data_IF_946640916318
#
_entry.id   IF_946640916318
#
_cell.length_a   1.000
_cell.length_b   1.000
_cell.length_c   1.000
_cell.angle_alpha   90.00
_cell.angle_beta   90.00
_cell.angle_gamma   90.00
#
_symmetry.space_group_name_H-M   'P 1'
#
loop_
_entity.id
_entity.type
_entity.pdbx_description
1 polymer ?
#
# COMPACT_ATOMS: atom_id res chain seq x y z
N UNK A 1 3.23 -0.02 -13.63
CA UNK A 1 4.18 -0.48 -12.55
C UNK A 1 5.04 0.66 -12.05
N UNK A 2 5.84 1.32 -13.02
CA UNK A 2 6.15 3.00 -12.81
C UNK A 2 5.59 3.66 -11.85
N UNK A 3 4.12 4.09 -12.21
CA UNK A 3 3.58 4.77 -11.06
C UNK A 3 3.11 3.91 -9.55
N UNK A 4 3.52 2.59 -9.50
CA UNK A 4 3.31 1.60 -8.31
C UNK A 4 4.75 2.25 -7.32
N UNK A 5 5.94 2.07 -8.22
CA UNK A 5 6.96 2.09 -7.51
C UNK A 5 7.34 3.84 -7.38
N UNK A 6 7.23 4.82 -8.01
CA UNK A 6 6.76 6.05 -7.21
C UNK A 6 5.73 6.72 -6.37
N UNK A 7 4.77 6.28 -6.67
CA UNK A 7 4.10 6.00 -5.45
C UNK A 7 4.77 5.74 -4.33
N UNK A 8 5.23 4.65 -4.27
CA UNK A 8 5.66 3.75 -3.30
C UNK A 8 7.04 4.46 -2.46
N UNK A 9 7.88 4.82 -3.30
CA UNK A 9 8.84 5.65 -3.05
C UNK A 9 8.34 6.86 -2.21
N UNK A 10 7.13 7.30 -2.84
CA UNK A 10 6.54 9.08 -2.21
C UNK A 10 5.93 8.79 -0.99
N UNK A 11 5.16 7.47 -0.60
CA UNK A 11 4.52 7.23 0.50
C UNK A 11 5.95 6.67 1.68
N UNK A 12 7.14 6.14 1.22
CA UNK A 12 8.31 5.77 1.62
C UNK A 12 8.63 7.32 2.59
N UNK A 13 9.29 8.02 1.12
CA UNK A 13 9.75 9.31 1.63
C UNK A 13 8.58 10.23 3.01
N UNK A 14 7.66 10.31 3.04
CA UNK A 14 6.14 11.02 3.66
C UNK A 14 6.41 10.15 4.92
N UNK A 15 6.53 9.05 4.79
CA UNK A 15 6.69 8.38 5.85
C UNK A 15 8.11 8.24 7.08
N UNK A 16 9.13 8.65 6.49
CA UNK A 16 9.75 8.87 6.64
C UNK A 16 10.50 10.13 7.49
N UNK A 17 9.57 10.87 6.71
CA UNK A 17 9.85 12.88 7.06
C UNK A 17 8.88 12.94 8.43
N UNK A 18 7.99 11.86 8.46
CA UNK A 18 6.82 12.26 9.43
C UNK A 18 7.42 11.21 10.72
N UNK A 19 7.96 10.48 10.60
CA UNK A 19 8.48 9.43 12.15
C UNK A 19 9.65 9.86 12.35
N UNK A 20 10.65 10.34 11.86
CA UNK A 20 12.10 11.46 12.48
C UNK A 20 11.75 12.12 13.35
N UNK A 21 10.71 12.85 13.60
CA UNK A 21 9.95 13.34 14.44
C UNK A 21 9.60 13.08 15.38
N UNK A 22 8.73 11.77 15.34
CA UNK A 22 8.10 11.29 16.92
C UNK A 22 9.10 10.92 17.98
N UNK A 23 7.95 11.66 18.80
CA UNK A 23 8.85 11.41 19.96
C UNK A 23 9.62 9.32 20.47
N UNK A 24 8.80 8.46 19.89
CA UNK A 24 9.28 7.16 20.13
C UNK A 24 10.39 6.79 19.01
N UNK A 25 10.75 7.58 18.04
CA UNK A 25 11.84 7.75 17.40
C UNK A 25 12.90 8.10 18.36
N UNK A 26 12.73 9.85 18.42
CA UNK A 26 13.81 10.22 19.38
C UNK A 26 14.19 9.41 20.51
N UNK A 27 13.59 8.83 21.27
CA UNK A 27 14.00 8.04 22.34
C UNK A 27 14.70 6.77 22.04
N UNK A 28 14.78 6.55 20.48
CA UNK A 28 15.41 5.27 19.94
C UNK A 28 17.07 5.44 20.12
N UNK A 29 17.03 7.27 19.59
CA UNK A 29 18.37 7.89 19.30
C UNK A 29 19.18 7.22 17.81
N UNK A 30 17.98 7.01 16.71
CA UNK A 30 18.18 6.74 15.12
C UNK A 30 17.87 7.27 14.16
N UNK A 31 17.89 9.02 14.71
CA UNK A 31 17.28 9.98 13.83
C UNK A 31 18.38 10.33 12.51
N UNK A 32 19.54 10.39 13.14
CA UNK A 32 20.72 10.08 11.85
C UNK A 32 20.63 9.36 11.00
N UNK A 33 20.31 8.41 11.00
CA UNK A 33 20.09 7.27 10.81
C UNK A 33 19.31 6.99 9.38
N UNK A 34 17.92 7.67 10.10
CA UNK A 34 16.30 7.74 9.49
C UNK A 34 16.57 8.51 8.20
N UNK A 35 17.46 10.01 8.59
CA UNK A 35 17.60 10.94 7.60
C UNK A 35 18.39 10.69 6.67
N UNK A 36 19.28 9.77 6.61
CA UNK A 36 20.58 9.52 5.48
C UNK A 36 19.22 8.52 5.05
N UNK A 37 18.69 7.54 5.36
CA UNK A 37 17.91 6.73 4.69
C UNK A 37 16.96 7.38 3.70
N UNK A 38 16.08 8.60 4.51
CA UNK A 38 15.41 9.75 3.36
C UNK A 38 15.92 10.15 2.52
N UNK A 39 17.66 10.86 2.78
CA UNK A 39 18.54 11.04 1.80
C UNK A 39 18.18 10.42 0.45
N UNK A 40 18.74 9.41 0.65
CA UNK A 40 18.42 8.45 -0.15
C UNK A 40 17.55 7.91 -1.09
N UNK A 41 16.33 7.56 -0.58
CA UNK A 41 15.23 7.54 -0.59
C UNK A 41 14.46 8.89 -2.15
N UNK A 42 14.83 9.61 -1.61
CA UNK A 42 14.73 11.00 -2.48
C UNK A 42 15.49 11.25 -3.37
N UNK A 43 16.87 10.76 -3.57
CA UNK A 43 17.26 10.33 -4.86
C UNK A 43 17.49 9.65 -5.74
N UNK A 44 16.72 8.46 -5.12
CA UNK A 44 16.48 7.40 -6.56
C UNK A 44 14.98 7.69 -7.15
N UNK A 45 14.43 8.43 -5.90
CA UNK A 45 12.87 8.93 -6.79
C UNK A 45 13.13 9.40 -7.69
N UNK A 46 14.25 10.52 -7.90
CA UNK A 46 14.39 11.33 -9.24
C UNK A 46 14.59 10.10 -10.67
N UNK A 47 15.29 9.20 -10.27
CA UNK A 47 15.67 8.37 -11.53
C UNK A 47 14.46 7.16 -12.11
N UNK A 48 13.83 7.22 -11.24
CA UNK A 48 12.76 6.16 -11.20
C UNK A 48 11.96 5.90 -12.03
N UNK A 49 11.68 7.24 -13.19
CA UNK A 49 11.06 7.44 -14.51
C UNK A 49 11.47 6.70 -15.41
N UNK A 50 12.33 7.01 -15.59
CA UNK A 50 13.94 6.53 -16.61
C UNK A 50 14.24 5.30 -16.59
N UNK A 51 14.41 4.81 -15.24
CA UNK A 51 14.35 3.19 -15.35
C UNK A 51 13.06 2.50 -15.36
N UNK A 52 11.95 3.42 -14.93
CA UNK A 52 10.73 1.94 -15.14
C UNK A 52 10.67 2.29 -17.19
N UNK A 53 11.19 3.56 -17.67
CA UNK A 53 10.70 3.12 -19.37
C UNK A 53 12.07 2.57 -20.37
N UNK A 54 13.16 1.94 -19.27
CA UNK A 54 13.90 1.11 -19.66
C UNK A 54 13.51 -0.30 -19.10
N UNK A 55 13.10 -0.71 -18.10
CA UNK A 55 12.43 -1.72 -17.44
C UNK A 55 12.56 -2.62 -18.37
N UNK A 56 12.08 -2.97 -19.41
CA UNK A 56 11.11 -3.80 -20.47
C UNK A 56 12.12 -4.27 -21.44
N UNK A 57 12.99 -2.88 -22.06
CA UNK A 57 14.20 -3.48 -22.76
C UNK A 57 15.29 -4.29 -22.14
N UNK A 58 15.72 -3.90 -21.27
CA UNK A 58 16.92 -3.85 -19.74
C UNK A 58 16.99 -4.91 -18.75
N UNK A 59 17.25 -6.75 -18.75
CA UNK A 59 16.97 -7.13 -18.22
C UNK A 59 17.51 -6.45 -16.68
N UNK A 60 18.59 -5.96 -16.65
CA UNK A 60 19.60 -5.42 -15.54
C UNK A 60 18.85 -4.18 -14.35
N UNK A 61 17.93 -3.39 -15.70
CA UNK A 61 17.58 -2.45 -15.12
C UNK A 61 16.02 -3.58 -14.33
N UNK A 62 15.57 -3.68 -14.41
CA UNK A 62 14.25 -4.66 -14.52
C UNK A 62 14.62 -5.57 -12.77
N UNK A 63 16.05 -5.99 -12.76
CA UNK A 63 16.31 -6.26 -11.51
C UNK A 63 16.67 -5.50 -10.67
N UNK A 64 17.53 -4.53 -11.24
CA UNK A 64 17.42 -3.41 -9.89
C UNK A 64 16.12 -3.09 -9.53
N UNK A 65 15.72 -2.70 -10.39
CA UNK A 65 14.03 -2.17 -9.79
C UNK A 65 13.35 -3.32 -8.91
N UNK A 66 13.46 -4.80 -8.92
CA UNK A 66 12.85 -5.46 -8.32
C UNK A 66 13.63 -5.45 -6.67
N UNK A 67 15.36 -5.29 -7.08
CA UNK A 67 15.98 -5.14 -5.06
C UNK A 67 15.80 -3.69 -4.96
N UNK A 68 15.32 -2.89 -5.83
CA UNK A 68 15.22 -1.42 -4.74
C UNK A 68 13.34 -1.57 -4.04
N UNK A 69 12.29 -2.08 -5.13
CA UNK A 69 11.12 -2.86 -4.45
C UNK A 69 11.19 -3.41 -3.23
N UNK A 70 11.87 -4.71 -2.53
CA UNK A 70 12.48 -5.14 -2.01
C UNK A 70 12.92 -4.54 -0.84
N UNK A 71 13.86 -3.59 -0.61
CA UNK A 71 14.45 -2.61 0.11
C UNK A 71 13.25 -1.61 0.75
N UNK A 72 12.50 -1.17 -0.42
CA UNK A 72 11.55 -0.14 -0.15
C UNK A 72 10.17 -0.77 0.78
N UNK A 73 10.29 -1.99 0.99
CA UNK A 73 9.00 -3.28 1.67
C UNK A 73 9.66 -3.09 3.31
N UNK A 74 11.43 -3.17 3.17
CA UNK A 74 12.49 -3.18 4.42
C UNK A 74 12.31 -2.32 5.36
N UNK A 75 11.71 -1.25 4.54
CA UNK A 75 11.75 0.18 4.65
C UNK A 75 10.57 0.11 5.80
N UNK A 76 9.29 -0.14 5.45
CA UNK A 76 8.05 0.20 6.33
C UNK A 76 8.11 -1.02 6.98
N UNK A 77 8.88 -2.24 6.90
CA UNK A 77 8.64 -2.74 8.34
C UNK A 77 9.48 -2.29 9.33
N UNK A 78 11.01 -1.67 9.33
CA UNK A 78 11.78 -1.61 9.96
C UNK A 78 10.89 -0.13 10.35
N UNK A 79 10.17 0.74 9.89
CA UNK A 79 9.80 1.89 10.49
C UNK A 79 8.69 1.23 11.48
N UNK A 80 8.26 0.34 11.00
CA UNK A 80 6.75 0.18 12.29
C UNK A 80 7.20 -0.79 13.43
N UNK A 81 8.53 -1.14 13.44
CA UNK A 81 9.10 -2.22 14.35
C UNK A 81 9.97 -0.78 15.68
N UNK A 82 10.37 -0.23 14.63
CA UNK A 82 10.74 1.27 15.61
C UNK A 82 9.77 1.71 16.18
N UNK A 83 8.85 2.34 15.79
CA UNK A 83 7.55 3.17 16.24
C UNK A 83 7.13 2.32 17.53
N UNK A 84 6.69 0.51 17.74
CA UNK A 84 6.57 -0.03 18.49
C UNK A 84 7.40 -0.43 19.74
N UNK A 85 8.73 -0.05 19.16
CA UNK A 85 9.78 -0.65 20.28
C UNK A 85 10.13 0.81 21.11
N UNK A 86 9.83 2.45 20.03
CA UNK A 86 10.00 3.27 20.59
C UNK A 86 8.98 3.73 21.75
N UNK A 87 7.75 3.33 21.31
CA UNK A 87 6.42 3.56 21.87
C UNK A 87 6.12 2.89 23.71
N UNK A 88 6.91 1.64 23.33
CA UNK A 88 7.35 1.08 24.50
C UNK A 88 8.55 1.37 26.02
N UNK A 89 9.20 2.57 25.04
CA UNK A 89 10.39 2.63 25.79
C UNK A 89 9.51 4.35 26.56
N UNK A 90 8.79 4.68 26.27
CA UNK A 90 7.79 5.88 26.63
C UNK A 90 7.87 6.06 27.76
N UNK A 91 7.55 6.93 28.96
CA UNK A 91 6.92 6.65 30.26
C UNK A 91 5.02 6.77 29.86
N UNK A 92 4.51 5.74 30.67
CA UNK A 92 2.85 6.00 30.35
C UNK A 92 2.33 6.71 30.82
N UNK A 93 1.36 7.83 30.16
CA UNK A 93 0.85 8.61 30.58
C UNK A 93 0.25 8.53 31.71
N UNK A 94 -0.22 9.66 33.00
CA UNK A 94 -0.44 9.78 34.17
C UNK A 94 -2.14 9.81 34.05
N UNK A 95 -2.18 9.81 32.87
CA UNK A 95 -3.65 9.53 32.95
C UNK A 95 -4.66 8.09 32.90
N UNK A 96 -3.64 7.42 32.71
CA UNK A 96 -4.31 6.01 32.72
C UNK A 96 -4.57 5.26 34.06
N UNK A 97 -5.36 5.75 35.11
CA UNK A 97 -5.69 5.37 36.28
C UNK A 97 -5.91 3.44 36.21
N UNK A 98 -5.51 2.65 36.42
CA UNK A 98 -6.27 1.50 37.12
C UNK A 98 -5.07 0.92 38.26
N UNK A 99 -5.54 1.27 39.07
CA UNK A 99 -4.77 0.58 40.99
C UNK A 99 -3.82 -0.53 40.92
N UNK A 100 -3.04 -0.49 40.93
CA UNK A 100 -2.17 -1.38 42.23
C UNK A 100 -1.14 -0.99 42.85
N UNK A 101 -1.03 -1.39 44.17
CA UNK A 101 -0.20 -0.71 45.45
C UNK A 101 0.89 -0.61 45.27
N UNK A 102 1.27 0.47 46.03
CA UNK A 102 3.02 0.69 45.97
C UNK A 102 3.74 -0.95 47.41
N UNK A 103 4.65 -1.51 46.61
CA UNK A 103 5.37 -1.92 47.94
C UNK A 103 6.83 -1.86 47.00
N UNK A 104 7.73 -0.65 47.59
CA UNK A 104 9.26 -0.50 46.69
C UNK A 104 10.03 -2.13 46.73
N UNK A 105 10.63 -2.49 45.72
CA UNK A 105 11.81 -3.17 45.86
C UNK A 105 12.72 -2.70 44.86
N UNK A 106 13.62 -2.51 44.85
CA UNK A 106 15.05 -2.72 43.99
C UNK A 106 14.75 -2.12 42.55
N UNK A 107 15.82 -0.95 42.64
CA UNK A 107 16.57 -0.66 41.44
C UNK A 107 16.64 -1.51 40.68
N UNK A 108 15.60 -2.15 39.61
CA UNK A 108 15.46 -3.13 38.74
C UNK A 108 16.70 -3.03 37.47
N UNK A 109 17.73 -3.38 37.49
CA UNK A 109 19.00 -2.53 36.51
C UNK A 109 18.10 -2.91 35.18
N UNK A 110 17.44 -4.09 35.08
CA UNK A 110 16.78 -5.25 34.05
C UNK A 110 15.90 -4.20 32.81
N UNK A 111 15.19 -2.89 33.60
CA UNK A 111 14.66 -1.86 32.60
C UNK A 111 15.35 -1.07 31.69
N UNK A 112 16.65 -0.81 32.31
CA UNK A 112 17.88 -0.38 31.64
C UNK A 112 17.92 -0.94 30.56
N UNK A 113 18.69 -2.42 30.93
CA UNK A 113 19.08 -3.51 29.63
C UNK A 113 17.80 -3.64 28.93
N UNK A 114 16.80 -3.72 29.03
CA UNK A 114 15.58 -3.86 27.97
C UNK A 114 15.71 -3.33 26.95
N UNK A 115 16.15 -1.89 27.35
CA UNK A 115 15.69 -0.32 27.02
C UNK A 115 17.04 -0.52 25.67
N UNK A 116 18.42 -0.62 26.43
CA UNK A 116 19.23 -0.76 25.27
C UNK A 116 19.65 -1.88 24.62
N UNK A 117 18.61 -2.86 24.74
CA UNK A 117 18.76 -4.05 23.53
C UNK A 117 18.17 -3.44 22.55
N UNK A 118 16.66 -3.02 22.89
CA UNK A 118 15.38 -2.41 21.83
C UNK A 118 16.24 -1.41 20.77
N UNK A 119 17.18 -0.39 21.44
CA UNK A 119 17.73 0.67 20.91
C UNK A 119 18.79 -0.15 19.69
N UNK A 120 19.67 -1.18 20.70
CA UNK A 120 20.47 -1.86 19.33
C UNK A 120 20.05 -2.24 18.89
N UNK A 121 19.07 -3.14 18.88
CA UNK A 121 18.31 -3.78 17.49
C UNK A 121 17.89 -3.01 16.89
N UNK A 122 17.18 -2.15 17.33
CA UNK A 122 16.79 -0.80 15.64
C UNK A 122 17.83 -0.61 15.10
N UNK A 123 18.20 -0.10 15.71
CA UNK A 123 19.75 0.83 15.28
C UNK A 123 20.45 -0.33 14.20
N UNK A 124 20.35 -1.83 14.42
CA UNK A 124 21.69 -2.61 13.74
C UNK A 124 20.62 -2.52 12.61
N UNK A 125 18.94 -2.78 12.68
CA UNK A 125 18.21 -2.58 11.65
C UNK A 125 18.48 -1.81 10.17
N UNK A 126 18.73 -0.51 11.36
CA UNK A 126 18.88 0.37 10.38
C UNK A 126 19.43 1.02 9.55
N UNK A 127 20.78 0.31 10.00
CA UNK A 127 22.17 0.56 9.59
C UNK A 127 22.24 -0.30 8.49
N UNK A 128 21.47 -1.72 8.72
CA UNK A 128 21.41 -2.85 7.72
C UNK A 128 20.77 -2.07 6.33
N UNK A 129 19.49 -1.52 6.78
CA UNK A 129 19.05 -0.56 5.98
C UNK A 129 19.31 0.21 4.78
N UNK A 130 20.25 0.78 5.52
CA UNK A 130 21.10 2.08 4.96
C UNK A 130 21.91 1.71 3.97
N UNK A 131 22.98 0.31 4.40
CA UNK A 131 23.77 -0.24 3.62
C UNK A 131 23.04 -0.64 2.17
N UNK A 132 21.79 -1.71 2.58
CA UNK A 132 20.96 -1.76 1.17
C UNK A 132 20.90 -0.89 0.40
N UNK A 133 20.34 0.23 0.47
CA UNK A 133 19.48 1.39 -0.09
C UNK A 133 20.80 1.84 -0.66
N UNK A 134 21.92 2.17 -0.01
CA UNK A 134 23.71 2.87 -0.61
C UNK A 134 23.73 1.85 -1.48
N UNK A 135 24.04 0.35 -1.28
CA UNK A 135 24.51 -0.72 -2.37
C UNK A 135 23.63 -0.41 -3.78
N UNK A 136 22.16 -0.20 -4.12
CA UNK A 136 21.16 0.11 -4.70
C UNK A 136 21.90 1.54 -5.08
N UNK A 137 22.06 2.52 -4.78
CA UNK A 137 22.65 3.57 -5.38
C UNK A 137 23.81 4.49 -5.80
N UNK A 138 24.63 2.91 -5.44
CA UNK A 138 26.43 2.93 -5.86
C UNK A 138 25.98 1.82 -7.13
N UNK A 139 24.86 1.59 -7.33
CA UNK A 139 25.11 0.00 -8.84
C UNK A 139 25.63 0.74 -10.06
N UNK A 140 26.35 0.28 -10.79
CA UNK A 140 26.49 1.19 -11.94
C UNK A 140 25.32 1.32 -13.15
N UNK A 141 24.37 0.37 -12.73
CA UNK A 141 22.75 0.64 -13.20
C UNK A 141 22.60 2.16 -12.74
N UNK A 142 22.12 2.38 -11.39
CA UNK A 142 22.07 3.84 -11.23
C UNK A 142 22.77 5.24 -11.62
N UNK A 143 24.11 4.71 -11.57
CA UNK A 143 24.82 5.63 -12.62
C UNK A 143 24.56 5.83 -13.99
N UNK A 144 24.61 5.14 -14.63
CA UNK A 144 23.49 5.40 -15.99
C UNK A 144 22.73 6.14 -16.29
N UNK A 145 21.50 6.50 -14.91
CA UNK A 145 20.39 7.63 -15.12
C UNK A 145 21.15 8.51 -14.89
N UNK A 146 22.37 9.33 -14.15
CA UNK A 146 22.63 10.23 -13.63
C UNK A 146 23.33 10.89 -15.04
N UNK A 147 23.47 10.34 -16.36
CA UNK A 147 24.54 10.37 -17.37
C UNK A 147 23.65 11.17 -18.70
N UNK A 148 22.16 11.05 -18.28
CA UNK A 148 21.62 11.05 -19.58
C UNK A 148 20.83 12.31 -19.76
N UNK A 149 20.95 13.31 -20.57
CA UNK A 149 20.63 14.10 -20.98
C UNK A 149 19.62 13.81 -22.11
N UNK A 150 18.43 14.12 -21.85
CA UNK A 150 17.22 13.93 -22.66
C UNK A 150 17.35 14.26 -23.89
N UNK A 151 16.22 13.01 -24.95
CA UNK A 151 15.94 13.81 -25.88
C UNK A 151 14.35 13.78 -26.24
N UNK A 152 13.62 14.34 -26.15
CA UNK A 152 12.21 14.94 -26.57
C UNK A 152 11.62 14.13 -27.49
N UNK A 153 10.43 13.19 -27.24
CA UNK A 153 10.32 12.22 -28.10
C UNK A 153 9.13 11.73 -28.09
N UNK A 154 7.59 12.20 -28.52
CA UNK A 154 6.34 11.89 -28.53
C UNK A 154 6.00 10.55 -28.78
N UNK A 155 5.30 10.10 -28.04
CA UNK A 155 4.30 8.62 -28.36
C UNK A 155 5.15 7.29 -27.66
N UNK A 156 3.54 6.29 -27.73
CA UNK A 156 2.03 6.15 -27.90
C UNK A 156 1.81 5.78 -26.30
N UNK A 157 0.46 6.53 -25.85
CA UNK A 157 0.00 5.82 -24.87
C UNK A 157 -0.49 4.32 -24.32
N UNK A 158 0.16 3.53 -23.80
CA UNK A 158 0.82 2.34 -23.55
C UNK A 158 -0.74 2.06 -22.37
N UNK A 159 -1.86 1.66 -23.17
CA UNK A 159 -3.11 0.90 -22.96
C UNK A 159 -2.27 -0.58 -22.02
N UNK A 160 -2.20 0.16 -20.78
CA UNK A 160 -1.77 -0.83 -19.73
C UNK A 160 -3.34 -1.79 -19.77
N UNK A 161 -3.01 -3.36 -19.74
CA UNK A 161 -3.82 -4.20 -20.08
C UNK A 161 -3.48 -4.88 -18.62
N UNK A 162 -4.20 -4.37 -17.43
CA UNK A 162 -3.85 -4.94 -16.39
C UNK A 162 -5.44 -5.87 -16.14
N UNK A 163 -4.58 -6.89 -16.61
CA UNK A 163 -5.53 -8.54 -16.14
C UNK A 163 -4.93 -8.49 -14.70
N UNK A 164 -5.30 -8.37 -13.33
CA UNK A 164 -4.98 -9.30 -12.75
C UNK A 164 -6.26 -10.38 -12.59
N UNK A 165 -5.44 -11.53 -12.88
CA UNK A 165 -5.95 -13.08 -13.12
C UNK A 165 -6.42 -13.31 -11.33
N UNK A 166 -8.01 -12.96 -11.47
CA UNK A 166 -8.40 -13.40 -10.32
C UNK A 166 -8.50 -14.56 -9.35
N UNK A 167 -7.04 -15.15 -9.28
CA UNK A 167 -7.21 -16.44 -9.09
C UNK A 167 -6.91 -16.12 -7.47
N UNK A 168 -7.44 -17.29 -6.35
CA UNK A 168 -7.68 -17.32 -5.40
C UNK A 168 -6.37 -17.33 -4.62
N UNK A 169 -6.42 -16.63 -3.62
CA UNK A 169 -4.85 -16.28 -2.94
C UNK A 169 -5.01 -17.39 -1.92
N UNK A 170 -3.52 -18.19 -1.61
CA UNK A 170 -3.34 -18.77 -0.86
C UNK A 170 -3.05 -17.74 0.73
N UNK A 171 -3.93 -17.57 1.47
CA UNK A 171 -4.11 -17.17 2.64
C UNK A 171 -3.47 -17.79 3.62
N UNK A 172 -2.36 -17.14 4.56
CA UNK A 172 -2.13 -17.91 5.42
C UNK A 172 -2.39 -17.06 7.04
N UNK A 173 -2.71 -18.00 7.82
CA UNK A 173 -2.90 -17.32 9.35
C UNK A 173 -3.94 -17.08 9.76
N UNK A 174 -3.83 -17.97 11.29
CA UNK A 174 -5.51 -18.15 11.77
C UNK A 174 -6.79 -16.77 12.01
N UNK A 175 -6.28 -15.96 12.10
CA UNK A 175 -7.21 -14.28 12.18
C UNK A 175 -6.94 -14.14 10.75
N UNK A 176 -6.41 -13.74 9.99
CA UNK A 176 -7.18 -13.64 8.39
C UNK A 176 -8.10 -14.61 8.02
N UNK A 177 -7.82 -15.57 8.03
CA UNK A 177 -9.21 -16.51 8.03
C UNK A 177 -10.42 -16.35 8.74
N UNK A 178 -10.49 -16.01 9.56
CA UNK A 178 -11.17 -15.91 10.58
C UNK A 178 -12.15 -14.34 10.11
N UNK A 179 -11.22 -13.38 9.73
CA UNK A 179 -11.91 -12.34 9.66
C UNK A 179 -12.26 -12.02 8.04
N UNK A 180 -11.73 -13.10 7.15
CA UNK A 180 -11.91 -13.38 6.01
C UNK A 180 -13.84 -14.24 5.91
N UNK A 181 -13.67 -15.10 6.92
CA UNK A 181 -15.55 -15.11 7.05
C UNK A 181 -16.26 -14.76 7.60
N UNK A 182 -15.90 -14.13 8.61
CA UNK A 182 -16.41 -13.26 9.25
C UNK A 182 -17.08 -12.10 8.08
N UNK A 183 -16.48 -11.49 7.58
CA UNK A 183 -16.86 -10.52 6.24
C UNK A 183 -17.47 -10.92 5.33
N UNK A 184 -17.60 -12.01 4.78
CA UNK A 184 -18.28 -12.90 4.35
C UNK A 184 -19.80 -13.37 4.75
N UNK A 185 -19.92 -13.62 5.86
CA UNK A 185 -20.77 -13.58 6.39
C UNK A 185 -21.73 -11.99 6.96
N UNK A 186 -20.73 -11.47 6.80
CA UNK A 186 -21.67 -10.14 7.33
C UNK A 186 -21.90 -9.15 6.19
N UNK A 187 -21.45 -9.46 4.74
CA UNK A 187 -21.98 -9.04 3.44
C UNK A 187 -23.17 -9.74 3.23
N UNK A 188 -22.92 -11.45 3.70
CA UNK A 188 -24.40 -12.09 3.01
C UNK A 188 -25.21 -11.83 4.04
N UNK A 189 -25.35 -11.01 5.13
CA UNK A 189 -26.23 -10.86 5.82
C UNK A 189 -27.29 -9.49 5.61
N UNK A 190 -26.75 -8.61 4.90
CA UNK A 190 -26.90 -7.28 4.54
C UNK A 190 -27.10 -7.46 3.23
N UNK A 191 -27.54 -8.69 2.26
CA UNK A 191 -27.66 -8.80 1.15
C UNK A 191 -28.73 -8.34 0.66
N UNK A 192 -30.30 -8.11 1.40
CA UNK A 192 -31.37 -7.66 1.20
C UNK A 192 -31.24 -6.27 1.44
N UNK A 193 -30.15 -4.94 1.68
CA UNK A 193 -30.34 -3.83 1.86
C UNK A 193 -30.04 -3.27 0.39
N UNK A 194 -31.19 -2.11 0.16
CA UNK A 194 -31.10 -1.47 -1.17
C UNK A 194 -29.49 -1.12 -0.78
N UNK A 195 -28.55 -0.45 -0.77
CA UNK A 195 -27.14 -0.49 -0.48
C UNK A 195 -26.49 -0.98 0.65
N UNK A 196 -25.18 -1.94 0.73
CA UNK A 196 -24.22 -1.95 1.93
C UNK A 196 -23.01 -1.42 1.40
N UNK A 197 -22.15 -1.03 2.10
CA UNK A 197 -20.57 -0.56 1.86
C UNK A 197 -20.07 -1.32 2.93
N UNK A 198 -19.17 -1.43 2.66
CA UNK A 198 -17.61 -2.15 3.97
C UNK A 198 -16.36 -1.91 3.20
N UNK A 199 -15.51 -0.54 4.50
CA UNK A 199 -14.09 -0.49 3.35
C UNK A 199 -13.13 -1.64 4.70
N UNK A 200 -12.21 -1.39 3.64
CA UNK A 200 -11.00 -2.83 4.19
C UNK A 200 -10.26 -1.24 4.00
N UNK A 201 -9.37 -0.48 5.45
CA UNK A 201 -8.55 0.54 5.62
C UNK A 201 -7.31 -0.07 6.16
N UNK A 202 -6.39 0.06 6.01
CA UNK A 202 -5.09 0.36 6.53
C UNK A 202 -3.98 0.52 5.67
N UNK A 203 -2.43 -0.28 6.09
CA UNK A 203 -1.46 0.97 5.40
C UNK A 203 -1.10 -0.35 4.09
N UNK A 204 -0.60 0.38 2.91
CA UNK A 204 0.36 -0.69 2.06
C UNK A 204 0.70 -1.76 2.51
N UNK A 205 1.02 -2.94 1.69
CA UNK A 205 1.59 -3.88 1.67
C UNK A 205 0.72 -5.00 2.53
N UNK A 206 -0.39 -4.43 4.11
CA UNK A 206 -0.80 -4.93 4.57
C UNK A 206 -1.60 -6.47 4.40
N UNK A 207 -2.21 -6.39 2.72
CA UNK A 207 -2.50 -7.50 2.14
C UNK A 207 -4.51 -7.47 2.46
N UNK A 208 -4.62 -5.45 2.11
CA UNK A 208 -6.04 -5.44 1.75
C UNK A 208 -6.68 -6.16 0.93
N UNK A 209 -5.95 -5.74 -0.79
CA UNK A 209 -6.05 -6.74 -1.96
C UNK A 209 -6.39 -8.16 -2.09
N UNK A 210 -5.48 -8.94 -1.15
CA UNK A 210 -5.31 -9.82 -0.70
C UNK A 210 -6.33 -10.88 0.00
N UNK A 211 -7.47 -9.92 0.86
CA UNK A 211 -8.29 -10.25 1.86
C UNK A 211 -9.59 -9.57 1.28
N UNK A 212 -9.56 -8.40 0.38
CA UNK A 212 -10.80 -8.49 -0.72
C UNK A 212 -10.97 -9.67 -2.02
N UNK A 213 -9.33 -10.07 -2.40
CA UNK A 213 -9.89 -11.26 -3.51
C UNK A 213 -10.25 -12.38 -2.52
N UNK A 214 -9.83 -12.26 -1.91
CA UNK A 214 -10.10 -13.96 -1.17
C UNK A 214 -11.94 -13.77 -0.45
N UNK A 215 -12.33 -12.76 -0.25
CA UNK A 215 -14.33 -12.45 0.04
C UNK A 215 -14.80 -12.63 -1.50
N UNK A 216 -13.86 -11.64 -2.40
CA UNK A 216 -15.03 -11.91 -3.66
C UNK A 216 -14.71 -13.14 -4.26
N UNK A 217 -13.88 -14.11 -4.59
CA UNK A 217 -13.61 -15.74 -5.12
C UNK A 217 -14.59 -16.45 -3.86
N UNK A 218 -14.98 -16.07 -2.80
CA UNK A 218 -15.55 -17.37 -1.76
C UNK A 218 -16.69 -17.05 -2.37
N UNK A 219 -17.74 -18.81 -2.59
CA UNK A 219 -18.56 -19.51 -3.03
C UNK A 219 -19.65 -18.70 -2.64
N UNK A 220 -19.80 -18.32 -1.35
CA UNK A 220 -21.26 -17.64 -0.54
C UNK A 220 -21.33 -16.39 -1.44
N UNK A 221 -20.33 -15.73 -1.53
CA UNK A 221 -20.40 -14.40 -2.60
C UNK A 221 -20.91 -14.65 -3.72
N UNK A 222 -20.16 -15.66 -4.98
CA UNK A 222 -20.18 -15.56 -5.79
C UNK A 222 -21.73 -16.74 -6.12
N UNK A 223 -22.47 -17.53 -5.09
CA UNK A 223 -24.23 -17.60 -5.17
C UNK A 223 -24.45 -16.66 -4.77
N UNK A 224 -24.72 -15.56 -4.17
CA UNK A 224 -25.09 -14.99 -3.83
C UNK A 224 -25.90 -13.47 -4.17
N UNK A 225 -24.75 -13.25 -5.24
CA UNK A 225 -24.88 -12.25 -5.87
C UNK A 225 -25.22 -12.40 -7.81
N UNK A 226 -26.03 -11.71 -8.42
CA UNK A 226 -26.06 -12.16 -9.81
C UNK A 226 -24.97 -11.40 -10.77
N UNK A 227 -24.27 -10.47 -10.41
CA UNK A 227 -23.45 -9.38 -11.16
C UNK A 227 -22.33 -9.31 -10.08
N UNK A 228 -21.27 -9.50 -10.51
CA UNK A 228 -19.83 -9.66 -9.76
C UNK A 228 -18.64 -8.55 -10.89
N UNK A 229 -18.05 -7.33 -10.02
CA UNK A 229 -17.34 -6.87 -11.09
C UNK A 229 -16.10 -6.53 -10.01
N UNK A 230 -14.91 -6.40 -10.71
CA UNK A 230 -13.81 -6.09 -9.64
C UNK A 230 -13.07 -5.69 -10.69
N UNK A 231 -12.82 -3.63 -9.79
CA UNK A 231 -12.76 -2.46 -10.68
C UNK A 231 -11.04 -1.98 -9.98
N UNK A 232 -10.36 -1.88 -10.57
CA UNK A 232 -8.84 -1.59 -9.85
C UNK A 232 -9.40 0.51 -10.38
N UNK A 233 -9.47 1.14 -9.32
CA UNK A 233 -9.39 2.60 -8.94
C UNK A 233 -7.77 3.18 -9.64
N UNK A 234 -7.68 3.78 -10.84
CA UNK A 234 -6.15 4.47 -10.78
C UNK A 234 -6.52 6.06 -9.93
N UNK A 235 -5.34 6.47 -9.40
CA UNK A 235 -5.41 8.37 -8.74
C UNK A 235 -6.24 9.31 -9.22
N UNK A 236 -5.64 9.01 -11.59
CA UNK A 236 -6.18 9.62 -11.81
C UNK A 236 -7.27 9.38 -12.88
N UNK A 237 -8.23 8.40 -12.52
CA UNK A 237 -9.09 7.96 -12.39
C UNK A 237 -10.35 9.22 -13.21
N UNK A 238 -10.40 8.97 -14.63
CA UNK A 238 -11.71 9.48 -15.68
C UNK A 238 -12.97 8.73 -15.16
N UNK A 239 -13.65 8.95 -14.89
CA UNK A 239 -15.50 8.71 -14.70
C UNK A 239 -15.98 7.83 -16.21
N UNK A 240 -15.64 8.55 -17.39
CA UNK A 240 -15.99 7.41 -18.57
C UNK A 240 -14.94 6.54 -18.79
N UNK A 241 -13.84 6.52 -18.19
CA UNK A 241 -13.20 4.85 -18.46
C UNK A 241 -13.35 4.14 -17.07
N UNK A 242 -13.88 4.71 -16.08
CA UNK A 242 -14.45 3.32 -14.83
C UNK A 242 -15.93 3.20 -15.12
N UNK A 243 -16.68 3.83 -15.71
CA UNK A 243 -17.98 3.27 -16.14
C UNK A 243 -18.05 2.47 -16.95
N UNK A 244 -17.24 2.40 -18.25
CA UNK A 244 -16.90 1.24 -19.34
C UNK A 244 -16.42 0.50 -18.57
N UNK A 245 -15.23 0.40 -17.71
CA UNK A 245 -14.87 -0.67 -17.07
C UNK A 245 -15.13 -1.79 -16.28
N UNK A 246 -16.98 -0.70 -15.54
CA UNK A 246 -17.66 -1.72 -15.28
C UNK A 246 -18.59 -2.35 -15.64
N UNK A 247 -19.12 -1.94 -16.69
CA UNK A 247 -19.15 -1.90 -18.33
C UNK A 247 -19.39 -3.33 -18.52
N UNK A 248 -17.65 -3.24 -18.81
CA UNK A 248 -17.05 -3.92 -19.58
C UNK A 248 -16.98 -5.90 -18.57
N UNK A 249 -16.85 -5.82 -17.21
CA UNK A 249 -16.67 -6.45 -16.17
C UNK A 249 -18.04 -7.46 -16.25
N UNK A 250 -19.18 -6.70 -16.40
CA UNK A 250 -20.68 -6.88 -15.98
C UNK A 250 -21.27 -7.85 -17.61
N UNK A 251 -20.19 -7.78 -18.55
CA UNK A 251 -20.38 -8.06 -19.60
C UNK A 251 -21.80 -7.06 -20.53
N UNK A 252 -21.58 -5.70 -20.57
CA UNK A 252 -22.28 -4.77 -20.98
C UNK A 252 -21.42 -4.23 -22.06
N UNK A 253 -22.51 -4.27 -23.17
CA UNK A 253 -21.50 -3.92 -24.47
C UNK A 253 -21.28 -1.75 -24.34
N UNK A 254 -20.06 -1.43 -24.90
CA UNK A 254 -20.43 -0.04 -24.72
C UNK A 254 -19.51 0.65 -26.28
N UNK A 255 -19.22 1.54 -26.57
CA UNK A 255 -19.16 2.03 -27.46
C UNK A 255 -18.05 3.33 -27.61
N UNK A 256 -17.21 3.88 -28.28
CA UNK A 256 -16.47 4.78 -28.64
C UNK A 256 -17.13 6.11 -28.30
N UNK A 257 -16.91 7.18 -27.86
CA UNK A 257 -17.94 8.36 -27.86
C UNK A 257 -18.97 8.54 -27.08
N UNK A 258 -19.60 7.38 -26.19
CA UNK A 258 -20.26 7.46 -25.01
C UNK A 258 -20.21 8.42 -24.20
N UNK A 259 -21.11 9.50 -23.93
CA UNK A 259 -21.40 10.31 -22.56
C UNK A 259 -21.40 9.16 -21.39
N UNK A 260 -21.59 10.52 -20.31
CA UNK A 260 -21.50 9.85 -18.97
C UNK A 260 -22.71 9.18 -18.64
N UNK A 261 -23.57 9.97 -19.34
CA UNK A 261 -25.32 9.97 -19.14
C UNK A 261 -25.90 8.64 -19.80
N UNK A 262 -24.98 8.27 -21.14
CA UNK A 262 -25.37 7.08 -22.07
C UNK A 262 -24.78 5.77 -21.01
N UNK A 263 -23.59 5.52 -20.58
CA UNK A 263 -22.90 5.12 -19.69
C UNK A 263 -23.67 4.90 -19.05
N UNK A 264 -24.07 5.97 -18.23
CA UNK A 264 -24.89 5.54 -16.77
C UNK A 264 -26.51 4.62 -16.80
N UNK A 265 -26.59 5.30 -18.03
CA UNK A 265 -28.26 4.90 -18.20
C UNK A 265 -28.07 2.98 -18.48
N UNK A 266 -26.93 2.89 -19.31
CA UNK A 266 -27.01 1.37 -19.31
C UNK A 266 -26.62 0.56 -18.71
N UNK A 267 -25.81 1.43 -17.64
CA UNK A 267 -25.50 0.00 -15.83
C UNK A 267 -26.50 0.45 -15.44
N UNK A 268 -27.43 1.27 -15.10
CA UNK A 268 -29.04 1.15 -14.50
C UNK A 268 -30.05 0.19 -15.36
N UNK A 269 -29.70 0.29 -16.40
CA UNK A 269 -30.49 -0.83 -17.10
C UNK A 269 -30.15 -2.21 -16.76
N UNK A 270 -28.35 -2.39 -16.90
CA UNK A 270 -28.11 -3.76 -16.64
C UNK A 270 -27.92 -3.90 -15.20
N UNK A 271 -28.21 -3.47 -13.58
CA UNK A 271 -28.27 -3.84 -12.71
C UNK A 271 -29.83 -3.95 -12.16
N UNK A 272 -30.65 -3.55 -12.99
CA UNK A 272 -31.79 -2.99 -12.97
C UNK A 272 -32.46 -4.87 -11.91
N UNK A 273 -33.27 -4.32 -11.05
CA UNK A 273 -34.08 -5.82 -10.22
C UNK A 273 -33.06 -7.43 -10.05
N UNK A 274 -31.36 -6.99 -9.90
CA UNK A 274 -30.36 -7.69 -10.18
C UNK A 274 -29.42 -7.06 -8.62
N UNK A 275 -29.61 -8.36 -7.82
CA UNK A 275 -28.00 -7.94 -6.78
C UNK A 275 -26.86 -7.95 -7.73
N UNK A 276 -26.12 -6.99 -7.09
CA UNK A 276 -24.33 -6.91 -7.32
C UNK A 276 -23.87 -7.17 -6.05
N UNK A 277 -22.25 -7.08 -6.71
CA UNK A 277 -21.31 -7.09 -5.92
C UNK A 277 -19.86 -6.53 -6.42
N UNK A 278 -20.00 -4.98 -5.93
CA UNK A 278 -18.51 -4.67 -6.40
C UNK A 278 -17.73 -4.48 -5.98
N UNK A 279 -16.33 -4.67 -6.39
CA UNK A 279 -15.29 -4.19 -5.60
C UNK A 279 -14.34 -3.29 -5.90
N UNK A 280 -14.14 -2.07 -5.50
CA UNK A 280 -13.43 -0.98 -5.96
C UNK A 280 -11.94 -0.86 -5.15
N UNK A 281 -11.31 -1.56 -5.81
CA UNK A 281 -9.44 -1.52 -5.32
C UNK A 281 -8.57 -0.28 -5.62
N UNK A 282 -7.91 -0.03 -4.86
CA UNK A 282 -6.91 1.01 -4.62
C UNK A 282 -7.68 2.66 -4.61
N UNK A 283 -8.56 2.43 -3.66
CA UNK A 283 -9.53 3.89 -4.42
C UNK A 283 -8.80 4.94 -3.59
N UNK A 284 -8.33 6.31 -4.24
CA UNK A 284 -7.93 7.27 -2.85
C UNK A 284 -8.66 8.35 -3.16
N UNK A 285 -8.31 8.97 -1.64
CA UNK A 285 -9.00 10.51 -1.47
C UNK A 285 -8.40 11.07 -2.53
N UNK A 286 -9.33 12.03 -3.64
CA UNK A 286 -8.79 13.72 -4.01
C UNK A 286 -8.43 14.29 -2.95
N UNK A 287 -7.09 14.45 -3.19
CA UNK A 287 -7.00 15.92 -2.49
C UNK A 287 -7.95 17.29 -3.02
N UNK A 288 -9.01 17.31 -3.01
CA UNK A 288 -9.95 18.62 -2.97
C UNK A 288 -9.02 20.11 -2.39
N UNK A 289 -7.66 20.23 -3.38
CA UNK A 289 -7.38 21.72 -3.22
C UNK A 289 -8.78 22.12 -3.55
N UNK A 290 -9.95 22.80 -2.79
CA UNK A 290 -10.96 23.69 -3.33
C UNK A 290 -11.00 24.96 -1.81
N UNK A 291 -10.12 26.04 -2.11
CA UNK A 291 -10.21 26.95 -1.73
C UNK A 291 -9.60 27.28 0.14
#
# INVERSE_FOLDING_TARGET
MAAILESLLGSCASKLQNIITDEAILILGVEEELREVLRRVELIKCCIYDAEKRRTKELAVNNWLGQLRDVIYDVDEILDVARCKGSKLLPDDPSSSSSKSAACAGFSVSSCFCNIWSRHDVAVRIRGLNKKIENISKDKIFLTFNTSTQPAGNGPTSKLVRSSNLVEPNLVGKEIIRSSRRLVDLVHSHKENKSYKLAIVGTGGVGKTTLAQKIYNDNKIKGSFKIHAWICVSQDYNQVTLLKEVLRNIGVHHQQGETIAELQRKLAEAIKDKSFFLVLDDVWQSNVGQI
#
